data_IF_575288895428
#
_entry.id   IF_575288895428
#
_cell.length_a   1.000
_cell.length_b   1.000
_cell.length_c   1.000
_cell.angle_alpha   90.00
_cell.angle_beta   90.00
_cell.angle_gamma   90.00
#
_symmetry.space_group_name_H-M   'P 1'
#
loop_
_entity.id
_entity.type
_entity.pdbx_description
1 polymer ?
#
# COMPACT_ATOMS: atom_id res chain seq x y z
N UNK A 1 26.11 10.92 11.91
CA UNK A 1 24.58 10.92 11.69
C UNK A 1 23.78 10.99 10.13
N UNK A 2 23.85 12.57 10.15
CA UNK A 2 23.25 13.50 8.88
C UNK A 2 23.82 12.71 7.75
N UNK A 3 25.18 12.21 7.06
CA UNK A 3 26.08 12.15 6.42
C UNK A 3 25.81 10.63 5.97
N UNK A 4 25.57 9.83 7.30
CA UNK A 4 24.79 8.24 6.79
C UNK A 4 23.16 8.42 6.26
N UNK A 5 22.29 9.23 6.87
CA UNK A 5 20.80 9.24 6.22
C UNK A 5 21.08 9.82 5.26
N UNK A 6 21.84 10.88 4.33
CA UNK A 6 21.91 11.45 3.15
C UNK A 6 22.32 10.38 2.45
N UNK A 7 23.65 9.60 2.80
CA UNK A 7 24.36 8.16 1.93
C UNK A 7 23.17 7.24 1.51
N UNK A 8 22.29 7.35 2.68
CA UNK A 8 21.13 5.96 2.54
C UNK A 8 20.35 6.13 1.72
N UNK A 9 19.31 7.72 1.83
CA UNK A 9 18.36 8.36 0.77
C UNK A 9 19.21 8.12 -0.87
N UNK A 10 20.63 8.42 -1.08
CA UNK A 10 20.99 8.54 -2.22
C UNK A 10 20.85 6.99 -2.94
N UNK A 11 21.68 6.35 -1.93
CA UNK A 11 21.08 4.81 -2.31
C UNK A 11 20.43 4.33 -2.26
N UNK A 12 19.20 4.48 -2.13
CA UNK A 12 17.64 3.67 -2.17
C UNK A 12 16.61 5.09 -2.83
N UNK A 13 16.94 5.32 -4.61
CA UNK A 13 16.54 6.25 -5.37
C UNK A 13 14.40 6.22 -5.58
N UNK A 14 14.03 4.90 -4.50
CA UNK A 14 12.61 4.45 -4.40
C UNK A 14 12.18 5.08 -3.36
N UNK A 15 12.87 5.56 -2.57
CA UNK A 15 12.51 6.23 -1.12
C UNK A 15 11.96 7.07 -0.85
N UNK A 16 11.59 7.89 -1.72
CA UNK A 16 10.69 8.58 -1.49
C UNK A 16 9.78 9.38 -2.89
N UNK A 17 9.96 8.58 -3.86
CA UNK A 17 9.02 8.42 -5.31
C UNK A 17 7.68 8.14 -4.85
N UNK A 18 6.79 8.85 -5.49
CA UNK A 18 5.09 8.55 -5.40
C UNK A 18 4.59 7.37 -5.97
N UNK A 19 4.28 6.40 -6.01
CA UNK A 19 3.71 5.25 -6.85
C UNK A 19 2.54 5.22 -7.01
N UNK A 20 2.73 4.23 -7.82
CA UNK A 20 1.05 4.03 -8.95
C UNK A 20 0.18 3.95 -7.78
N UNK A 21 -1.27 4.27 -7.93
CA UNK A 21 -2.31 3.80 -6.73
C UNK A 21 -2.77 2.78 -6.71
N UNK A 22 -2.40 1.83 -5.93
CA UNK A 22 -2.90 0.85 -5.79
C UNK A 22 -4.60 0.88 -6.13
N UNK A 23 -5.02 -0.29 -6.71
CA UNK A 23 -6.10 -0.60 -7.43
C UNK A 23 -6.82 -1.69 -6.31
N UNK A 24 -7.45 -1.03 -5.38
CA UNK A 24 -8.95 -1.65 -4.36
C UNK A 24 -10.19 -2.32 -5.18
N UNK A 25 -10.16 -3.81 -4.59
CA UNK A 25 -10.91 -4.84 -4.68
C UNK A 25 -11.80 -5.21 -3.79
N UNK A 26 -12.75 -4.99 -3.38
CA UNK A 26 -13.83 -5.33 -2.55
C UNK A 26 -14.42 -7.11 -2.93
N UNK A 27 -14.44 -7.97 -2.56
CA UNK A 27 -15.30 -8.80 -2.53
C UNK A 27 -16.21 -9.39 -1.17
N UNK A 28 -17.77 -9.10 -1.20
CA UNK A 28 -18.24 -8.91 -0.25
C UNK A 28 -19.14 -10.21 -0.52
N UNK A 29 -19.44 -11.20 0.73
CA UNK A 29 -20.50 -11.97 0.31
C UNK A 29 -20.61 -12.99 1.63
N UNK A 30 -21.67 -13.93 1.68
CA UNK A 30 -21.79 -14.77 2.91
C UNK A 30 -20.64 -15.74 3.11
N UNK A 31 -20.57 -16.17 4.15
CA UNK A 31 -19.64 -17.11 4.76
C UNK A 31 -19.65 -18.65 3.98
N UNK A 32 -18.92 -19.37 3.22
CA UNK A 32 -18.63 -20.37 2.39
C UNK A 32 -19.14 -20.12 0.94
N UNK A 33 -19.80 -19.15 0.18
CA UNK A 33 -19.39 -19.29 -0.87
C UNK A 33 -18.08 -18.83 -2.38
N UNK A 34 -16.92 -19.38 -1.44
CA UNK A 34 -15.70 -19.47 -2.21
C UNK A 34 -15.18 -18.15 -2.35
N UNK A 35 -14.91 -17.15 -1.92
CA UNK A 35 -14.41 -15.88 -1.84
C UNK A 35 -12.85 -15.98 -2.10
N UNK A 36 -12.02 -16.47 -0.87
CA UNK A 36 -10.85 -16.79 -0.84
C UNK A 36 -10.39 -17.27 -2.16
N UNK A 37 -11.14 -18.36 -2.83
CA UNK A 37 -10.74 -19.04 -4.28
C UNK A 37 -10.81 -18.30 -5.31
N UNK A 38 -11.53 -17.25 -5.25
CA UNK A 38 -11.34 -16.16 -6.23
C UNK A 38 -10.32 -15.21 -6.30
N UNK A 39 -9.97 -14.82 -4.85
CA UNK A 39 -9.28 -13.94 -4.36
C UNK A 39 -7.29 -14.71 -5.66
N UNK A 40 -7.19 -15.90 -5.65
CA UNK A 40 -5.79 -15.93 -6.38
C UNK A 40 -6.57 -16.05 -7.79
N UNK A 41 -7.17 -15.98 -8.37
CA UNK A 41 -7.71 -15.82 -10.04
C UNK A 41 -7.56 -14.84 -10.34
N UNK A 42 -8.14 -13.95 -9.55
CA UNK A 42 -8.11 -12.26 -9.43
C UNK A 42 -6.61 -11.85 -9.86
N UNK A 43 -6.01 -12.56 -8.33
CA UNK A 43 -4.76 -12.23 -8.42
C UNK A 43 -3.81 -12.53 -9.66
N UNK A 44 -3.68 -13.23 -10.90
CA UNK A 44 -3.26 -13.98 -11.60
C UNK A 44 -3.33 -12.65 -12.70
N UNK A 45 -4.21 -11.90 -12.80
CA UNK A 45 -4.39 -10.31 -13.62
C UNK A 45 -3.10 -9.48 -13.18
N UNK A 46 -2.65 -9.09 -12.22
CA UNK A 46 -1.65 -8.61 -11.32
C UNK A 46 -0.40 -8.80 -12.25
N UNK A 47 -0.52 -10.16 -12.01
CA UNK A 47 1.19 -10.98 -12.46
C UNK A 47 0.89 -10.96 -14.01
N UNK A 48 -0.20 -10.95 -14.64
CA UNK A 48 0.01 -10.98 -16.17
C UNK A 48 0.32 -9.85 -16.42
N UNK A 49 -0.50 -8.53 -15.72
CA UNK A 49 0.03 -7.14 -16.24
C UNK A 49 1.36 -6.62 -15.93
N UNK A 50 1.81 -6.99 -14.74
CA UNK A 50 3.15 -6.72 -14.61
C UNK A 50 4.15 -8.09 -15.02
N UNK A 51 3.79 -8.66 -16.06
CA UNK A 51 4.61 -9.52 -17.15
C UNK A 51 5.48 -10.46 -15.70
N UNK A 52 4.94 -10.76 -14.50
CA UNK A 52 5.42 -11.79 -13.71
C UNK A 52 5.12 -13.27 -14.59
N UNK A 53 4.15 -13.74 -15.45
CA UNK A 53 3.79 -14.90 -15.86
C UNK A 53 3.64 -14.65 -17.64
N UNK A 54 4.09 -16.01 -17.61
CA UNK A 54 3.73 -16.09 -19.84
C UNK A 54 3.48 -17.22 -19.80
N UNK A 55 3.05 -17.58 -21.16
CA UNK A 55 2.89 -19.10 -21.98
C UNK A 55 3.85 -19.86 -21.77
N UNK A 56 5.40 -19.60 -21.92
CA UNK A 56 6.25 -20.34 -22.24
C UNK A 56 6.42 -21.04 -20.59
N UNK A 57 5.83 -20.18 -19.04
CA UNK A 57 6.25 -20.82 -17.81
C UNK A 57 5.42 -22.35 -17.70
N UNK A 58 6.35 -23.69 -17.16
CA UNK A 58 5.84 -24.46 -16.38
C UNK A 58 4.57 -24.25 -15.15
N UNK A 59 4.15 -25.07 -15.20
CA UNK A 59 2.79 -25.60 -14.07
C UNK A 59 4.13 -25.39 -12.40
N UNK A 60 5.13 -25.50 -12.28
CA UNK A 60 5.84 -25.45 -11.13
C UNK A 60 6.44 -23.78 -10.81
N UNK A 61 6.89 -23.51 -12.05
CA UNK A 61 7.10 -21.66 -12.00
C UNK A 61 6.33 -20.59 -12.20
N UNK A 62 4.96 -21.48 -12.72
CA UNK A 62 3.59 -20.63 -12.81
C UNK A 62 3.39 -20.72 -10.77
N UNK A 63 3.39 -21.55 -10.34
CA UNK A 63 3.17 -21.86 -8.56
C UNK A 63 3.88 -21.04 -7.75
N UNK A 64 5.24 -20.98 -8.27
CA UNK A 64 6.06 -20.55 -7.62
C UNK A 64 6.00 -18.90 -7.59
N UNK A 65 5.18 -18.44 -9.30
CA UNK A 65 5.27 -17.01 -9.57
C UNK A 65 3.88 -16.55 -8.60
N UNK A 66 2.81 -16.88 -8.33
CA UNK A 66 1.63 -17.05 -7.65
C UNK A 66 1.98 -17.01 -6.11
N UNK A 67 2.83 -18.04 -6.08
CA UNK A 67 3.17 -18.04 -4.20
C UNK A 67 4.07 -17.13 -3.98
N UNK A 68 4.82 -16.61 -4.68
CA UNK A 68 5.55 -15.48 -4.55
C UNK A 68 5.14 -13.93 -4.47
N UNK A 69 4.54 -13.93 -5.04
CA UNK A 69 3.66 -12.02 -5.54
C UNK A 69 2.22 -11.99 -4.46
N UNK A 70 2.17 -13.02 -4.28
CA UNK A 70 1.06 -12.86 -3.22
C UNK A 70 0.91 -12.79 -1.74
N UNK A 71 1.20 -11.47 -1.01
CA UNK A 71 1.09 -11.71 0.57
C UNK A 71 -0.31 -11.62 0.79
N UNK A 72 -0.48 -11.86 1.90
CA UNK A 72 -1.63 -12.50 2.73
C UNK A 72 -1.21 -11.22 4.21
N UNK A 73 -2.24 -10.48 4.65
CA UNK A 73 -2.20 -9.58 5.73
C UNK A 73 -3.20 -9.32 6.22
N UNK A 74 -3.02 -9.51 7.78
CA UNK A 74 -4.11 -10.05 8.75
C UNK A 74 -3.77 -8.73 9.91
N UNK A 75 -5.09 -8.70 9.90
CA UNK A 75 -5.26 -7.64 11.06
C UNK A 75 -4.80 -7.74 12.39
N UNK A 76 -4.59 -9.14 12.84
CA UNK A 76 -3.92 -9.80 14.07
C UNK A 76 -2.60 -9.82 14.29
N UNK A 77 -1.66 -9.42 12.99
CA UNK A 77 -0.15 -9.09 13.28
C UNK A 77 0.13 -7.40 12.86
N UNK A 78 0.75 -7.25 14.04
CA UNK A 78 1.18 -5.88 14.24
C UNK A 78 2.06 -5.83 13.33
N UNK A 79 3.14 -6.33 12.91
CA UNK A 79 3.87 -5.87 11.63
C UNK A 79 3.64 -6.69 10.57
N UNK A 80 4.65 -6.19 8.89
CA UNK A 80 4.16 -6.43 8.04
C UNK A 80 5.44 -7.52 7.57
N UNK A 81 5.42 -8.58 8.79
CA UNK A 81 6.90 -9.45 8.43
C UNK A 81 6.50 -10.27 7.32
N UNK A 82 7.40 -10.73 6.54
CA UNK A 82 7.32 -11.25 4.99
C UNK A 82 6.98 -10.27 3.76
N UNK A 83 6.61 -9.02 3.78
CA UNK A 83 6.42 -8.50 2.87
C UNK A 83 7.71 -7.35 2.30
N UNK A 84 8.21 -8.29 1.34
CA UNK A 84 8.96 -7.80 0.15
C UNK A 84 8.71 -6.92 -0.97
N UNK A 85 7.40 -6.40 -1.15
CA UNK A 85 7.23 -5.65 -2.05
C UNK A 85 5.97 -6.55 -3.05
N UNK A 86 5.04 -7.52 -2.95
CA UNK A 86 4.48 -8.56 -3.60
C UNK A 86 3.55 -7.55 -4.37
N UNK A 87 3.53 -7.86 -5.39
CA UNK A 87 2.28 -7.29 -6.41
C UNK A 87 0.88 -7.57 -6.00
N UNK A 88 0.50 -8.54 -4.95
CA UNK A 88 -0.80 -8.30 -4.80
C UNK A 88 -0.80 -8.58 -3.31
N UNK A 89 -1.68 -7.35 -2.56
CA UNK A 89 -2.04 -7.32 -1.23
C UNK A 89 -3.42 -8.49 -0.63
N UNK A 90 -3.39 -9.09 -0.14
CA UNK A 90 -4.83 -9.96 0.30
C UNK A 90 -5.14 -9.63 2.03
N UNK A 91 -6.36 -9.40 2.21
CA UNK A 91 -6.88 -9.20 3.53
C UNK A 91 -8.11 -10.07 3.75
N UNK A 92 -8.21 -11.51 4.21
CA UNK A 92 -9.44 -12.52 4.26
C UNK A 92 -9.99 -11.66 5.23
N UNK A 93 -11.17 -12.23 5.27
CA UNK A 93 -12.12 -11.46 6.22
C UNK A 93 -11.96 -10.10 6.86
N UNK A 94 -12.11 -9.31 5.83
CA UNK A 94 -11.74 -7.37 6.59
C UNK A 94 -12.99 -7.16 7.12
N UNK A 95 -12.39 -6.43 8.49
CA UNK A 95 -13.81 -5.77 9.18
C UNK A 95 -13.76 -6.40 10.05
N UNK A 96 -13.64 -8.23 10.36
CA UNK A 96 -13.68 -8.68 11.27
C UNK A 96 -13.68 -8.81 12.69
N UNK A 97 -12.33 -7.71 12.92
CA UNK A 97 -12.25 -7.09 14.48
C UNK A 97 -13.29 -5.93 14.64
N UNK A 98 -13.47 -6.15 16.09
CA UNK A 98 -14.52 -4.67 16.60
C UNK A 98 -13.77 -3.56 15.84
N UNK A 99 -14.63 -2.56 15.74
CA UNK A 99 -14.20 -1.81 15.78
C UNK A 99 -14.56 -0.37 16.58
N UNK A 100 -14.22 0.47 17.18
CA UNK A 100 -14.42 1.52 18.10
C UNK A 100 -13.44 2.67 18.17
N UNK A 101 -13.75 4.05 18.53
CA UNK A 101 -13.50 5.34 18.68
C UNK A 101 -12.47 4.67 19.58
N UNK A 102 -12.08 4.04 20.47
CA UNK A 102 -11.59 3.50 21.86
C UNK A 102 -10.26 2.97 21.14
N UNK A 103 -10.66 1.89 20.22
CA UNK A 103 -9.76 0.32 19.68
C UNK A 103 -10.46 0.25 18.60
N UNK A 104 -9.56 1.17 17.24
CA UNK A 104 -9.67 1.73 16.54
C UNK A 104 -9.74 0.16 15.54
N UNK A 105 -9.62 -0.50 14.32
CA UNK A 105 -9.79 -1.48 13.75
C UNK A 105 -8.61 -1.06 12.80
N UNK A 106 -7.06 -1.34 12.59
CA UNK A 106 -6.42 -1.21 11.64
C UNK A 106 -6.50 -0.88 10.34
N UNK A 107 -6.95 -1.67 9.95
CA UNK A 107 -7.57 -2.57 8.49
C UNK A 107 -7.76 -1.01 7.85
N UNK A 108 -8.82 -0.29 8.63
CA UNK A 108 -9.62 0.84 8.09
C UNK A 108 -8.28 2.15 7.73
N UNK A 109 -7.59 2.38 8.81
CA UNK A 109 -6.39 3.47 8.32
C UNK A 109 -5.38 2.42 7.36
N UNK A 110 -4.79 1.25 7.54
CA UNK A 110 -3.82 1.08 6.62
C UNK A 110 -4.37 1.14 5.13
N UNK A 111 -5.90 0.73 4.60
CA UNK A 111 -6.70 0.65 3.33
C UNK A 111 -6.65 2.32 2.76
N UNK A 112 -6.70 3.06 3.89
CA UNK A 112 -6.55 5.00 3.58
C UNK A 112 -4.96 5.09 2.73
N UNK A 113 -4.16 4.54 3.63
CA UNK A 113 -2.27 4.82 3.36
C UNK A 113 -2.34 4.02 2.30
N UNK A 114 -2.32 2.77 1.86
CA UNK A 114 -2.05 1.59 0.91
C UNK A 114 -2.41 2.22 -0.32
N UNK A 115 -4.33 2.83 -0.03
CA UNK A 115 -4.84 3.06 -1.57
C UNK A 115 -4.04 4.93 -2.19
N UNK A 116 -3.43 5.15 -1.59
CA UNK A 116 -2.98 6.30 -2.61
C UNK A 116 -1.32 6.46 -2.84
N UNK A 117 -1.28 7.45 -3.32
CA UNK A 117 0.46 7.42 -4.80
C UNK A 117 1.36 7.44 -3.58
N UNK A 118 1.61 8.25 -2.14
CA UNK A 118 2.52 8.54 -1.22
C UNK A 118 3.24 7.53 -1.04
N UNK A 119 4.32 7.55 -0.61
CA UNK A 119 5.07 6.19 0.03
C UNK A 119 4.18 6.26 0.94
N UNK A 120 4.06 4.59 1.84
CA UNK A 120 3.91 3.99 2.61
C UNK A 120 5.17 3.55 3.46
N UNK A 121 6.02 3.97 4.78
CA UNK A 121 6.71 2.89 5.09
C UNK A 121 5.62 1.93 5.89
N UNK A 122 6.20 0.58 5.84
CA UNK A 122 5.84 -0.58 6.75
C UNK A 122 6.15 -0.62 8.25
N UNK A 123 5.37 -1.15 9.42
CA UNK A 123 5.64 -1.60 10.51
C UNK A 123 6.49 -2.36 10.21
N UNK A 124 7.54 -2.87 10.39
CA UNK A 124 8.47 -4.16 10.14
C UNK A 124 8.76 -4.46 12.00
N UNK A 125 9.10 -5.58 11.97
CA UNK A 125 9.77 -6.24 13.74
C UNK A 125 11.23 -5.86 13.30
N UNK A 126 11.75 -5.99 12.59
CA UNK A 126 13.42 -6.11 12.63
C UNK A 126 13.73 -4.58 12.34
N UNK A 127 14.73 -3.96 12.66
CA UNK A 127 15.20 -2.83 12.64
C UNK A 127 15.52 -2.08 11.13
N UNK A 128 16.24 -3.20 10.45
CA UNK A 128 16.74 -3.45 9.64
C UNK A 128 15.80 -2.94 8.56
N UNK A 129 14.78 -3.47 8.76
CA UNK A 129 13.62 -3.29 7.56
C UNK A 129 12.85 -1.71 7.78
N UNK A 130 13.18 -1.79 8.74
CA UNK A 130 12.00 -0.50 9.34
C UNK A 130 12.78 0.84 8.45
N UNK A 131 13.64 0.83 7.76
CA UNK A 131 14.30 2.06 7.23
C UNK A 131 13.88 1.67 5.78
N UNK A 132 13.71 0.73 5.23
CA UNK A 132 13.52 0.25 3.52
C UNK A 132 12.21 -0.45 3.29
N UNK A 133 11.57 -0.92 3.93
CA UNK A 133 10.28 -1.26 3.67
C UNK A 133 8.99 -0.82 3.35
N UNK A 134 8.57 -0.65 2.18
CA UNK A 134 7.21 0.39 1.67
C UNK A 134 6.57 -0.52 0.74
N UNK A 135 5.40 -0.05 1.22
CA UNK A 135 3.79 -0.71 0.45
C UNK A 135 4.33 -0.52 -0.97
N UNK A 136 4.39 -1.51 -1.97
CA UNK A 136 4.37 -1.34 -3.70
C UNK A 136 2.69 -2.17 -4.22
N UNK A 137 2.54 -2.68 -3.70
CA UNK A 137 2.11 -4.06 -4.33
C UNK A 137 0.66 -3.21 -5.04
N UNK A 138 0.60 -3.29 -6.37
CA UNK A 138 -0.72 -2.12 -7.68
C UNK A 138 -1.59 -3.07 -7.04
N UNK A 139 -2.03 -3.96 -6.51
CA UNK A 139 -3.23 -4.90 -5.92
C UNK A 139 -3.50 -5.33 -4.74
N UNK A 140 -4.89 -4.68 -4.62
CA UNK A 140 -5.23 -4.89 -2.55
C UNK A 140 -6.58 -5.78 -3.38
N UNK A 141 -6.90 -6.74 -2.22
CA UNK A 141 -7.91 -7.33 -2.69
C UNK A 141 -8.08 -7.93 -1.70
N UNK A 142 -9.60 -7.11 -1.03
CA UNK A 142 -10.15 -7.69 1.12
C UNK A 142 -11.49 -8.63 -0.08
N UNK A 143 -11.85 -9.53 0.98
CA UNK A 143 -12.89 -10.31 0.84
C UNK A 143 -13.67 -9.72 2.29
N UNK A 144 -15.23 -9.82 2.56
CA UNK A 144 -15.88 -9.39 3.67
C UNK A 144 -16.90 -9.89 3.46
N UNK A 145 -18.00 -10.52 4.77
CA UNK A 145 -18.98 -10.55 5.41
C UNK A 145 -19.77 -9.73 5.51
N UNK A 146 -18.73 -8.40 5.71
CA UNK A 146 -20.03 -7.02 6.34
C UNK A 146 -21.16 -6.90 5.43
N UNK A 147 -21.97 -6.35 5.61
CA UNK A 147 -23.33 -5.73 5.01
C UNK A 147 -22.86 -4.32 4.26
N UNK A 148 -21.95 -3.13 5.44
CA UNK A 148 -21.76 -2.32 5.04
C UNK A 148 -20.47 -1.57 6.02
N UNK A 149 -19.16 -0.87 5.16
CA UNK A 149 -18.25 -0.87 6.34
C UNK A 149 -18.54 1.06 6.46
N UNK A 150 -18.83 1.26 7.99
CA UNK A 150 -19.33 2.32 8.50
C UNK A 150 -18.87 2.02 9.91
N UNK A 151 -17.11 2.25 10.04
CA UNK A 151 -16.69 1.74 10.91
C UNK A 151 -16.53 2.99 12.25
N UNK A 152 -16.79 3.00 13.22
CA UNK A 152 -17.08 3.89 13.91
C UNK A 152 -15.59 4.72 14.46
N UNK A 153 -14.68 4.22 14.49
CA UNK A 153 -13.32 4.70 14.95
C UNK A 153 -13.24 5.58 13.96
N UNK A 154 -13.70 5.83 12.23
CA UNK A 154 -13.68 7.03 11.19
C UNK A 154 -14.09 7.92 11.62
N UNK A 155 -13.84 9.18 11.70
CA UNK A 155 -14.83 10.70 11.40
C UNK A 155 -15.54 10.91 9.64
N UNK A 156 -14.69 10.25 8.89
CA UNK A 156 -15.30 10.49 7.49
C UNK A 156 -15.40 9.46 6.88
N UNK A 157 -16.32 8.55 6.83
CA UNK A 157 -16.43 7.32 6.10
C UNK A 157 -16.12 7.31 4.45
N UNK A 158 -16.19 8.26 3.93
CA UNK A 158 -16.35 8.61 2.22
C UNK A 158 -14.56 8.37 1.87
N UNK A 159 -14.18 8.32 2.95
CA UNK A 159 -12.45 8.69 3.27
C UNK A 159 -11.90 6.87 2.59
N UNK A 160 -12.77 6.24 3.18
CA UNK A 160 -12.76 4.42 2.67
C UNK A 160 -13.58 4.16 0.79
N UNK A 161 -14.76 4.67 1.22
CA UNK A 161 -15.47 3.99 -0.29
C UNK A 161 -14.98 4.57 -1.32
N UNK A 162 -14.25 6.05 -1.34
CA UNK A 162 -13.59 6.42 -2.79
C UNK A 162 -12.48 5.91 -3.06
N UNK A 163 -12.12 5.48 -2.36
CA UNK A 163 -10.54 4.17 -2.29
C UNK A 163 -11.13 3.16 -2.87
N UNK A 164 -12.12 2.63 -2.57
CA UNK A 164 -12.46 1.04 -3.07
C UNK A 164 -13.12 1.22 -4.53
N UNK A 165 -12.14 0.75 -5.95
CA UNK A 165 -12.23 0.92 -7.38
C UNK A 165 -13.58 -0.08 -7.80
N UNK A 166 -13.27 -1.25 -6.84
CA UNK A 166 -13.97 -2.48 -7.39
C UNK A 166 -14.74 -2.86 -5.74
N UNK A 167 -16.30 -3.10 -5.44
CA UNK A 167 -16.81 -3.76 -4.82
C UNK A 167 -18.22 -4.24 -5.49
N UNK A 168 -17.82 -5.47 -5.18
CA UNK A 168 -18.69 -6.77 -5.59
C UNK A 168 -19.32 -7.80 -4.59
N UNK A 169 -20.64 -7.89 -4.62
CA UNK A 169 -21.30 -8.93 -3.22
C UNK A 169 -21.10 -9.89 -4.75
N UNK A 170 -20.66 -11.24 -4.04
CA UNK A 170 -20.28 -12.58 -4.46
C UNK A 170 -21.65 -13.52 -4.28
N UNK A 171 -22.07 -14.24 -5.64
CA UNK A 171 -23.32 -14.87 -5.08
C UNK A 171 -22.48 -15.97 -5.89
N UNK A 172 -23.65 -17.17 -5.87
CA UNK A 172 -23.27 -18.69 -6.50
C UNK A 172 -24.76 -18.59 -7.05
N UNK A 173 -24.72 -19.26 -8.70
CA UNK A 173 -25.73 -19.59 -9.39
C UNK A 173 -26.33 -20.67 -8.56
N UNK A 174 -27.86 -20.39 -8.64
CA UNK A 174 -29.49 -20.91 -7.76
C UNK A 174 -28.64 -22.72 -7.75
N UNK A 175 -28.38 -23.01 -9.01
CA UNK A 175 -28.44 -24.43 -9.62
C UNK A 175 -27.51 -25.02 -9.59
N UNK A 176 -26.37 -24.35 -8.13
CA UNK A 176 -25.04 -24.61 -7.58
C UNK A 176 -24.59 -24.56 -6.04
N UNK A 177 -26.07 -24.68 -5.37
CA UNK A 177 -26.01 -24.43 -4.21
C UNK A 177 -26.97 -25.25 -3.58
N UNK A 178 -26.66 -25.45 -2.49
CA UNK A 178 -27.09 -26.43 -1.44
C UNK A 178 -28.50 -25.87 -1.26
N UNK A 179 -29.82 -26.05 -0.47
CA UNK A 179 -30.76 -25.43 0.63
C UNK A 179 -30.32 -24.80 1.55
N UNK A 180 -29.19 -25.02 2.18
CA UNK A 180 -28.43 -24.04 2.82
C UNK A 180 -27.49 -22.78 2.34
N UNK A 181 -27.67 -22.90 0.98
CA UNK A 181 -27.01 -21.62 0.73
C UNK A 181 -25.34 -22.04 0.46
N UNK A 182 -24.73 -23.17 0.27
CA UNK A 182 -23.28 -23.35 0.37
C UNK A 182 -23.09 -23.92 -1.16
N UNK A 183 -22.09 -23.76 -1.30
CA UNK A 183 -21.76 -24.56 -2.73
C UNK A 183 -21.74 -26.36 -2.70
N UNK A 184 -22.56 -26.84 -3.48
CA UNK A 184 -22.78 -28.28 -3.34
C UNK A 184 -21.26 -28.86 -3.60
N UNK A 185 -21.27 -29.95 -2.39
CA UNK A 185 -19.85 -30.64 -2.29
C UNK A 185 -18.99 -31.23 -3.54
N UNK A 186 -20.23 -31.89 -4.88
CA UNK A 186 -19.85 -32.29 -5.42
C UNK A 186 -19.17 -31.37 -6.17
N UNK A 187 -19.28 -29.68 -6.38
CA UNK A 187 -18.64 -28.72 -7.14
C UNK A 187 -17.62 -28.26 -6.23
N UNK A 188 -17.77 -28.35 -4.56
CA UNK A 188 -16.64 -27.82 -4.06
C UNK A 188 -15.30 -28.46 -4.27
N UNK A 189 -15.79 -29.99 -4.31
CA UNK A 189 -14.31 -31.08 -4.62
C UNK A 189 -13.71 -30.98 -5.71
N UNK A 190 -14.71 -30.74 -6.89
CA UNK A 190 -14.15 -30.42 -8.18
C UNK A 190 -13.12 -29.68 -8.55
N UNK A 191 -12.96 -29.58 -10.06
CA UNK A 191 -12.06 -28.18 -10.75
C UNK A 191 -12.83 -27.13 -9.96
N UNK A 192 -12.01 -26.12 -10.12
CA UNK A 192 -12.54 -24.89 -9.39
C UNK A 192 -12.92 -23.89 -11.11
N UNK A 193 -14.89 -23.71 -10.69
CA UNK A 193 -15.34 -23.67 -11.81
C UNK A 193 -15.98 -21.85 -11.44
N UNK A 194 -15.52 -21.38 -12.36
CA UNK A 194 -15.90 -19.89 -12.40
C UNK A 194 -17.25 -19.40 -13.00
N UNK A 195 -17.58 -20.28 -14.01
CA UNK A 195 -19.15 -20.31 -14.62
C UNK A 195 -20.26 -20.01 -13.31
N UNK A 196 -20.24 -20.84 -11.81
CA UNK A 196 -20.97 -20.50 -11.08
C UNK A 196 -21.10 -19.98 -10.35
N UNK A 197 -20.22 -18.46 -10.39
CA UNK A 197 -20.22 -17.33 -9.48
C UNK A 197 -20.99 -16.21 -10.59
N UNK A 198 -21.69 -14.96 -9.94
CA UNK A 198 -22.33 -14.32 -10.30
C UNK A 198 -22.16 -13.03 -9.02
N UNK A 199 -21.43 -11.76 -9.80
CA UNK A 199 -21.44 -10.63 -9.28
C UNK A 199 -22.05 -9.57 -9.57
N UNK A 200 -22.16 -8.51 -8.49
CA UNK A 200 -23.19 -7.61 -8.77
C UNK A 200 -22.11 -6.21 -7.83
N UNK A 201 -22.52 -5.12 -7.93
CA UNK A 201 -22.24 -4.22 -7.47
C UNK A 201 -22.68 -4.13 -5.99
N UNK A 202 -21.76 -4.20 -5.55
CA UNK A 202 -22.02 -3.75 -3.55
C UNK A 202 -21.38 -2.34 -3.26
N UNK A 203 -22.22 -1.68 -2.75
CA UNK A 203 -22.13 -0.12 -1.90
C UNK A 203 -21.69 -0.34 -0.89
N UNK A 204 -20.43 -0.08 -0.81
CA UNK A 204 -19.71 -0.17 0.89
C UNK A 204 -20.36 0.49 1.90
N UNK A 205 -20.78 1.96 1.09
CA UNK A 205 -21.49 2.62 1.97
C UNK A 205 -22.83 2.14 2.66
N UNK A 206 -23.71 2.14 2.42
CA UNK A 206 -25.09 1.66 2.25
C UNK A 206 -25.62 -0.15 2.46
N UNK A 207 -24.77 -1.10 2.13
CA UNK A 207 -24.53 -1.93 2.17
C UNK A 207 -26.03 -2.52 0.79
N UNK A 208 -26.01 -1.54 -0.03
CA UNK A 208 -27.04 -1.79 -1.18
C UNK A 208 -26.27 -2.90 -2.04
N UNK A 209 -26.78 -3.92 -2.56
CA UNK A 209 -26.43 -4.66 -3.84
C UNK A 209 -27.27 -4.34 -5.04
N UNK A 210 -26.76 -3.93 -6.32
CA UNK A 210 -27.38 -3.18 -7.29
C UNK A 210 -26.74 -3.66 -8.59
N UNK A 211 -27.56 -3.78 -9.60
CA UNK A 211 -27.22 -4.03 -10.81
C UNK A 211 -27.14 -5.25 -11.64
N UNK A 212 -26.71 -5.43 -12.66
CA UNK A 212 -27.42 -6.82 -13.20
C UNK A 212 -26.23 -7.82 -12.74
N UNK A 213 -26.36 -9.12 -13.07
CA UNK A 213 -25.41 -9.90 -12.48
C UNK A 213 -24.22 -10.08 -13.80
N UNK A 214 -23.04 -9.96 -13.05
CA UNK A 214 -22.00 -10.09 -13.88
C UNK A 214 -21.13 -11.76 -13.61
N UNK A 215 -20.50 -11.86 -15.19
CA UNK A 215 -19.80 -12.88 -15.06
C UNK A 215 -18.38 -13.07 -14.26
N UNK A 216 -17.61 -13.61 -14.24
CA UNK A 216 -16.08 -13.44 -13.35
C UNK A 216 -15.47 -13.08 -14.66
N UNK A 217 -15.51 -12.90 -15.81
CA UNK A 217 -15.00 -12.87 -17.06
C UNK A 217 -14.95 -11.06 -17.02
N UNK A 218 -16.37 -10.81 -17.00
CA UNK A 218 -16.50 -9.20 -17.09
C UNK A 218 -15.85 -8.65 -15.60
N UNK A 219 -15.66 -9.42 -14.77
CA UNK A 219 -14.99 -8.57 -13.65
C UNK A 219 -13.63 -8.78 -13.92
N UNK A 220 -13.01 -10.08 -14.52
CA UNK A 220 -11.67 -10.03 -14.36
C UNK A 220 -11.37 -8.78 -15.93
N UNK A 221 -11.78 -8.72 -16.55
CA UNK A 221 -11.51 -7.89 -17.86
C UNK A 221 -11.56 -6.14 -17.27
N UNK A 222 -12.43 -5.71 -16.55
CA UNK A 222 -12.78 -4.60 -15.56
C UNK A 222 -11.61 -4.45 -15.18
N UNK A 223 -11.24 -5.18 -14.30
CA UNK A 223 -9.84 -5.74 -12.93
C UNK A 223 -8.51 -5.21 -13.95
N UNK A 224 -8.47 -6.23 -15.18
CA UNK A 224 -7.37 -6.12 -16.06
C UNK A 224 -7.09 -4.89 -16.50
N UNK A 225 -8.25 -4.25 -17.14
CA UNK A 225 -8.27 -2.61 -17.73
C UNK A 225 -7.96 -1.72 -16.62
N UNK A 226 -8.06 -1.55 -15.72
CA UNK A 226 -8.20 -0.70 -14.38
C UNK A 226 -6.16 -0.59 -14.17
N UNK A 227 -5.90 -2.47 -13.92
CA UNK A 227 -4.57 -2.15 -13.99
C UNK A 227 -3.40 -1.39 -14.98
N UNK A 228 -3.67 -1.82 -15.74
CA UNK A 228 -2.98 -1.43 -17.47
C UNK A 228 -3.12 0.42 -17.15
N UNK A 229 -4.56 1.06 -17.08
CA UNK A 229 -4.63 2.12 -17.01
C UNK A 229 -3.94 2.72 -15.80
N UNK A 230 -4.03 2.49 -14.87
CA UNK A 230 -3.03 2.92 -13.20
C UNK A 230 -1.55 2.87 -13.52
N UNK A 231 -0.93 2.03 -14.07
CA UNK A 231 0.21 2.16 -14.45
C UNK A 231 0.86 3.06 -15.39
N UNK A 232 -0.29 3.67 -16.47
CA UNK A 232 0.01 4.80 -17.59
C UNK A 232 -0.30 5.93 -16.66
N UNK A 233 -0.71 6.04 -16.04
CA UNK A 233 -1.45 7.47 -15.35
C UNK A 233 -0.24 7.89 -14.49
N UNK A 234 -0.13 6.92 -13.64
CA UNK A 234 1.47 6.76 -12.35
C UNK A 234 2.42 7.77 -13.38
N UNK A 235 2.42 7.34 -14.56
CA UNK A 235 3.74 7.98 -15.32
C UNK A 235 3.12 9.11 -15.96
N UNK A 236 1.68 9.63 -15.95
CA UNK A 236 1.71 11.02 -16.89
C UNK A 236 1.60 11.59 -15.47
N UNK A 237 1.38 11.61 -14.76
CA UNK A 237 1.30 12.59 -13.26
C UNK A 237 2.25 12.38 -13.10
N UNK A 238 3.39 12.00 -12.92
CA UNK A 238 5.17 12.69 -12.75
C UNK A 238 5.66 13.76 -13.71
N UNK A 239 5.47 12.72 -14.57
CA UNK A 239 6.05 14.21 -16.01
C UNK A 239 4.76 15.18 -16.04
N UNK A 240 3.87 15.15 -15.43
CA UNK A 240 2.70 16.11 -15.79
C UNK A 240 4.06 17.48 -14.21
N UNK A 241 3.81 16.57 -13.17
CA UNK A 241 4.48 17.41 -12.17
C UNK A 241 6.43 18.00 -12.23
N UNK A 242 6.61 17.15 -13.02
CA UNK A 242 7.89 17.81 -13.51
C UNK A 242 8.36 18.43 -14.61
N UNK A 243 7.35 18.81 -15.35
CA UNK A 243 7.05 19.49 -16.24
C UNK A 243 6.24 21.12 -16.00
N UNK A 244 5.77 21.17 -14.22
CA UNK A 244 5.08 22.28 -14.07
C UNK A 244 6.60 22.64 -13.44
N UNK A 245 7.48 21.58 -12.86
CA UNK A 245 8.72 22.09 -12.08
C UNK A 245 9.71 22.85 -12.55
N UNK A 246 9.78 22.19 -13.85
CA UNK A 246 10.51 23.29 -15.18
C UNK A 246 9.96 24.34 -15.19
N UNK A 247 8.93 24.69 -15.41
CA UNK A 247 8.16 25.64 -15.98
C UNK A 247 8.37 26.55 -14.91
N UNK A 248 8.51 26.61 -13.15
CA UNK A 248 8.47 27.37 -11.77
C UNK A 248 10.04 27.75 -12.08
N UNK A 249 10.98 26.93 -12.30
CA UNK A 249 12.51 27.47 -12.36
C UNK A 249 12.51 28.40 -13.55
N UNK A 250 12.01 28.11 -14.66
CA UNK A 250 12.36 29.04 -16.17
C UNK A 250 12.02 30.99 -15.41
N UNK A 251 10.64 30.53 -14.87
CA UNK A 251 9.76 31.60 -14.23
C UNK A 251 10.69 32.47 -13.01
N UNK A 252 11.47 32.16 -12.36
CA UNK A 252 12.31 32.31 -10.93
C UNK A 252 13.61 32.22 -11.48
N UNK A 253 14.35 33.49 -12.21
CA UNK A 253 15.92 33.68 -12.04
C UNK A 253 16.36 34.37 -11.25
N UNK A 254 15.30 35.15 -10.68
CA UNK A 254 15.66 35.95 -9.15
C UNK A 254 15.82 35.41 -8.21
N UNK A 255 14.69 34.24 -7.94
CA UNK A 255 14.76 33.53 -6.78
C UNK A 255 15.82 32.33 -6.39
N UNK A 256 17.11 32.47 -7.86
CA UNK A 256 18.27 31.80 -7.67
C UNK A 256 19.09 32.47 -7.22
N UNK A 257 18.99 33.83 -7.56
CA UNK A 257 19.97 34.91 -6.90
C UNK A 257 20.20 35.06 -5.81
N UNK A 258 18.93 35.21 -5.21
CA UNK A 258 18.29 35.16 -3.83
C UNK A 258 19.06 34.28 -2.90
N UNK A 259 18.65 32.65 -3.42
CA UNK A 259 19.00 31.55 -3.08
C UNK A 259 20.81 31.86 -2.56
N UNK A 260 21.68 32.41 -3.87
CA UNK A 260 23.38 32.49 -3.92
C UNK A 260 23.62 33.81 -2.81
N UNK A 261 22.97 34.76 -3.12
CA UNK A 261 23.31 35.84 -1.94
C UNK A 261 23.17 35.74 -0.09
N UNK A 262 21.51 34.71 0.10
CA UNK A 262 21.71 34.05 1.36
C UNK A 262 23.06 33.29 1.65
N UNK A 263 23.40 32.20 0.74
CA UNK A 263 24.20 31.13 1.48
C UNK A 263 25.41 32.03 1.10
N UNK A 264 25.64 33.00 0.73
CA UNK A 264 26.97 33.73 0.49
C UNK A 264 27.00 35.00 2.13
N UNK A 265 26.05 35.08 2.32
CA UNK A 265 25.76 36.26 3.47
C UNK A 265 25.95 35.09 4.88
N UNK A 266 25.81 33.50 4.67
CA UNK A 266 25.94 32.96 5.66
C UNK A 266 27.40 32.31 6.15
N UNK A 267 28.10 32.26 4.44
CA UNK A 267 29.03 31.91 4.76
C UNK A 267 30.64 33.35 5.24
N UNK A 268 29.83 34.27 5.04
CA UNK A 268 30.33 35.55 5.38
C UNK A 268 30.49 35.65 7.12
N UNK A 269 29.34 35.63 7.73
CA UNK A 269 29.59 35.37 9.06
C UNK A 269 30.48 34.74 10.02
N UNK A 270 30.81 33.30 9.37
CA UNK A 270 31.97 32.56 9.81
C UNK A 270 33.37 32.53 10.01
N UNK A 271 33.78 33.71 9.41
CA UNK A 271 35.02 34.28 8.90
C UNK A 271 35.26 35.50 10.24
N UNK A 272 34.45 36.34 11.07
CA UNK A 272 35.33 37.39 11.56
C UNK A 272 35.45 36.88 13.33
N UNK A 273 35.02 35.35 14.03
CA UNK A 273 35.07 35.66 15.11
C UNK A 273 36.67 34.61 15.87
N UNK A 274 37.55 34.55 14.75
CA UNK A 274 38.66 33.97 15.12
C UNK A 274 40.46 34.86 15.13
N UNK A 275 39.99 36.40 15.69
CA UNK A 275 41.23 37.13 16.04
C UNK A 275 41.18 37.77 17.12
N UNK A 276 40.87 37.40 18.34
CA UNK A 276 41.15 37.88 19.57
C UNK A 276 41.18 37.40 20.64
N UNK A 277 42.29 35.88 20.69
CA UNK A 277 42.56 35.92 22.34
C UNK A 277 44.42 34.77 21.86
N UNK A 278 45.32 36.12 21.87
CA UNK A 278 46.18 35.15 22.49
C UNK A 278 46.45 36.28 23.40
N UNK A 279 47.32 35.97 24.92
CA UNK A 279 47.65 36.36 26.01
C UNK A 279 46.93 36.28 27.08
N UNK A 280 47.66 34.92 28.32
CA UNK A 280 48.24 34.58 29.47
C UNK A 280 48.28 33.46 30.08
N UNK A 281 49.05 32.52 30.08
CA UNK A 281 49.52 31.97 31.10
C UNK A 281 50.14 32.49 31.66
N UNK A 282 50.90 31.81 33.50
CA UNK A 282 50.13 30.44 34.08
C UNK A 282 50.49 30.74 35.40
N UNK A 283 49.62 29.85 36.34
CA UNK A 283 50.73 29.21 37.80
C UNK A 283 49.40 28.39 38.15
N UNK A 284 50.13 27.33 38.29
CA UNK A 284 50.35 26.10 39.67
C UNK A 284 49.30 26.40 40.99
N UNK A 285 49.09 25.51 41.19
CA UNK A 285 49.10 25.05 42.06
C UNK A 285 48.05 23.74 43.03
N UNK A 286 48.38 22.52 42.95
CA UNK A 286 48.47 21.41 44.33
C UNK A 286 47.53 21.02 44.72
N UNK A 287 47.00 19.85 44.67
CA UNK A 287 46.55 19.10 45.76
C UNK A 287 45.36 18.81 46.24
N UNK A 288 44.40 17.37 46.14
CA UNK A 288 44.24 16.38 46.97
C UNK A 288 42.81 16.03 47.03
N UNK A 289 42.85 15.02 46.73
CA UNK A 289 42.73 13.84 47.51
C UNK A 289 41.17 13.78 48.73
N UNK A 290 40.32 12.87 48.21
CA UNK A 290 40.05 12.31 49.03
C UNK A 290 38.64 11.40 49.10
N UNK A 291 38.24 10.14 48.21
CA UNK A 291 37.67 8.85 48.94
C UNK A 291 36.15 8.95 49.33
N UNK A 292 34.89 8.33 49.14
CA UNK A 292 34.01 7.15 49.48
C UNK A 292 32.95 8.10 50.05
N UNK A 293 32.00 7.82 49.19
CA UNK A 293 31.32 6.07 49.71
C UNK A 293 30.10 6.29 48.14
#
# INVERSE_FOLDING_TARGET
VYRVFNHANISNPHYQKPRDETVVLFLQGKAGVGKTKLVYLLSVEALKVKHKINADMTSRELEDAIGSEVYSRSAQQEFWDGYHGQLVTVVDDFGQLKDSATNPNIEYDELIRISNSFPYALHMARLEEKASSFFKSCLYIATTNLTALTPPSLVCHEAIHRRIRFSYNVQIKADCVTPSGKIKPEIAQGPLRKDIYEFRYWDPATGLVSGDPMSFEEVRDALRKELKLREHKGKSEMNSCIDYAREILAQSPEDEKLAVEVAMAEQGEDGEDSSQSQVRSPSQSRLRESRSI
#
